data_IF_576828624329
#
_entry.id   IF_576828624329
#
_cell.length_a   1.000
_cell.length_b   1.000
_cell.length_c   1.000
_cell.angle_alpha   90.00
_cell.angle_beta   90.00
_cell.angle_gamma   90.00
#
_symmetry.space_group_name_H-M   'P 1'
#
loop_
_entity.id
_entity.type
_entity.pdbx_description
1 polymer ?
#
# COMPACT_ATOMS: atom_id res chain seq x y z
N UNK A 1 -4.38 -0.21 2.89
CA UNK A 1 -4.60 -1.45 2.16
C UNK A 1 -3.17 -1.69 1.11
N UNK A 2 -2.71 -0.89 0.91
CA UNK A 2 -1.58 -1.33 0.25
C UNK A 2 0.20 -1.81 1.53
N UNK A 3 -0.74 -1.91 2.36
CA UNK A 3 -0.20 -2.93 3.58
C UNK A 3 -0.28 -4.28 3.63
N UNK A 4 -1.45 -4.27 3.02
CA UNK A 4 -1.84 -5.48 2.63
C UNK A 4 -0.73 -7.05 1.85
N UNK A 5 -0.86 -6.26 1.02
CA UNK A 5 0.43 -6.61 -0.66
C UNK A 5 1.67 -7.02 -0.02
N UNK A 6 2.22 -6.09 0.95
CA UNK A 6 3.86 -6.11 1.74
C UNK A 6 3.32 -7.32 3.01
N UNK A 7 2.62 -7.55 3.24
CA UNK A 7 2.08 -8.14 4.82
C UNK A 7 2.11 -9.77 4.01
N UNK A 8 2.04 -9.95 2.88
CA UNK A 8 1.91 -11.12 2.36
C UNK A 8 3.46 -11.61 1.91
N UNK A 9 4.20 -10.66 1.00
CA UNK A 9 5.78 -10.83 0.57
C UNK A 9 6.24 -11.48 2.21
N UNK A 10 6.24 -10.96 3.34
CA UNK A 10 6.66 -11.07 4.37
C UNK A 10 6.27 -12.43 5.50
N UNK A 11 5.38 -12.76 4.97
CA UNK A 11 4.40 -13.64 5.00
C UNK A 11 4.79 -14.88 4.39
N UNK A 12 5.18 -14.91 3.20
CA UNK A 12 6.13 -16.18 2.26
C UNK A 12 7.55 -16.04 3.16
N UNK A 13 8.18 -15.65 3.16
CA UNK A 13 9.33 -15.09 3.65
C UNK A 13 9.87 -16.03 5.59
N UNK A 14 8.54 -15.55 6.07
CA UNK A 14 8.19 -16.34 7.49
C UNK A 14 8.15 -17.77 7.42
N UNK A 15 7.70 -17.99 6.42
CA UNK A 15 7.31 -19.49 6.15
C UNK A 15 8.44 -20.39 5.98
N UNK A 16 9.66 -19.64 5.37
CA UNK A 16 10.59 -20.61 5.06
C UNK A 16 12.14 -20.92 6.14
N UNK A 17 11.80 -20.38 7.21
CA UNK A 17 13.10 -20.18 8.25
C UNK A 17 12.37 -21.24 9.19
N UNK A 18 11.25 -21.57 9.41
CA UNK A 18 10.61 -23.06 10.99
C UNK A 18 11.65 -24.11 10.49
N UNK A 19 12.52 -24.48 9.78
CA UNK A 19 12.82 -25.82 8.82
C UNK A 19 14.32 -26.11 9.24
N UNK A 20 15.12 -25.61 9.75
CA UNK A 20 16.31 -25.85 9.94
C UNK A 20 16.95 -25.68 11.08
N UNK A 21 17.02 -26.11 12.34
CA UNK A 21 18.17 -25.72 13.10
C UNK A 21 17.80 -27.87 14.42
N UNK A 22 18.24 -29.14 13.69
CA UNK A 22 18.18 -29.97 14.99
C UNK A 22 19.80 -30.84 14.49
N UNK A 23 20.99 -30.09 15.59
CA UNK A 23 22.13 -30.65 15.88
C UNK A 23 22.33 -30.55 17.41
N UNK A 24 22.51 -31.55 17.95
CA UNK A 24 22.91 -31.69 19.55
C UNK A 24 24.20 -30.59 20.01
N UNK A 25 24.09 -29.64 20.89
CA UNK A 25 25.44 -29.44 21.25
C UNK A 25 25.68 -29.53 22.67
N UNK A 26 26.74 -29.26 23.10
CA UNK A 26 26.89 -30.23 24.62
C UNK A 26 26.35 -28.86 25.95
N UNK A 27 25.40 -29.51 26.31
CA UNK A 27 24.76 -29.19 27.69
C UNK A 27 25.20 -27.84 28.51
N UNK A 28 24.61 -26.94 28.80
CA UNK A 28 24.35 -26.19 29.62
C UNK A 28 23.44 -26.14 30.65
N UNK A 29 23.50 -26.03 31.70
CA UNK A 29 22.52 -26.47 32.91
C UNK A 29 20.76 -26.34 32.88
N UNK A 30 20.30 -27.92 32.84
CA UNK A 30 19.30 -28.12 33.92
C UNK A 30 17.90 -27.19 34.05
N UNK A 31 17.83 -26.34 32.72
CA UNK A 31 16.50 -26.41 32.50
C UNK A 31 15.89 -26.80 31.23
N UNK A 32 14.33 -27.31 32.53
CA UNK A 32 13.93 -28.64 31.92
C UNK A 32 13.43 -28.12 30.49
N UNK A 33 13.91 -28.58 29.50
CA UNK A 33 13.90 -28.34 28.09
C UNK A 33 12.19 -28.88 27.84
N UNK A 34 11.55 -27.95 27.10
CA UNK A 34 10.09 -28.29 26.57
C UNK A 34 9.88 -29.34 26.23
N UNK A 35 8.58 -30.40 26.82
CA UNK A 35 9.36 -31.51 25.81
C UNK A 35 8.24 -31.23 24.29
N UNK A 36 9.08 -32.10 23.38
CA UNK A 36 8.70 -31.55 21.89
C UNK A 36 7.33 -31.66 21.75
N UNK A 37 6.73 -31.06 20.81
CA UNK A 37 5.50 -30.63 20.42
C UNK A 37 4.58 -32.43 19.69
N UNK A 38 3.72 -32.59 20.25
CA UNK A 38 3.37 -33.73 19.60
C UNK A 38 3.36 -34.08 18.07
N UNK A 39 3.23 -35.23 17.37
CA UNK A 39 3.16 -35.13 15.70
C UNK A 39 1.83 -34.53 15.10
N UNK A 40 0.71 -35.01 15.83
CA UNK A 40 -0.13 -34.16 16.16
C UNK A 40 -0.40 -32.81 15.75
N UNK A 41 -0.12 -32.07 16.81
CA UNK A 41 0.37 -30.60 17.02
C UNK A 41 1.29 -29.93 15.74
N UNK A 42 1.97 -30.69 15.31
CA UNK A 42 2.81 -29.91 14.37
C UNK A 42 3.00 -30.33 12.90
N UNK A 43 2.02 -31.10 12.94
CA UNK A 43 0.93 -31.33 11.39
C UNK A 43 -0.44 -30.44 11.41
N UNK A 44 -0.87 -29.89 12.40
CA UNK A 44 -1.81 -29.11 12.77
C UNK A 44 -1.22 -27.52 12.38
N UNK A 45 -0.01 -27.21 13.09
CA UNK A 45 0.07 -25.94 12.40
C UNK A 45 0.75 -26.26 11.20
N UNK A 46 1.33 -26.94 10.70
CA UNK A 46 1.42 -27.21 9.25
C UNK A 46 0.56 -26.82 8.02
N UNK A 47 -0.75 -27.23 8.45
CA UNK A 47 -1.80 -27.30 7.98
C UNK A 47 -2.20 -25.79 8.39
N UNK A 48 -2.02 -25.32 9.66
CA UNK A 48 -2.64 -23.67 9.43
C UNK A 48 -1.63 -22.93 8.73
N UNK A 49 -0.64 -22.72 8.75
CA UNK A 49 0.54 -22.09 7.85
C UNK A 49 0.18 -22.21 6.09
N UNK A 50 -0.11 -23.45 5.89
CA UNK A 50 -0.58 -23.43 4.22
C UNK A 50 -1.75 -22.72 4.32
N UNK A 51 -3.25 -23.45 5.00
CA UNK A 51 -4.20 -22.79 5.00
C UNK A 51 -4.09 -21.00 4.83
N UNK A 52 -3.01 -20.89 5.54
CA UNK A 52 -2.87 -19.12 5.98
C UNK A 52 -2.23 -18.76 4.21
N UNK A 53 -1.01 -19.16 4.19
CA UNK A 53 -0.65 -18.95 2.66
C UNK A 53 -1.39 -18.93 0.94
N UNK A 54 -2.73 -19.93 1.43
CA UNK A 54 -3.62 -20.56 0.48
C UNK A 54 -4.84 -19.62 1.14
N UNK A 55 -4.56 -18.69 1.64
CA UNK A 55 -5.66 -17.34 2.47
C UNK A 55 -7.12 -18.29 2.38
N UNK A 56 -6.76 -19.47 2.92
CA UNK A 56 -8.37 -19.84 3.27
C UNK A 56 -8.95 -20.12 4.79
N UNK A 57 -10.47 -19.67 4.56
CA UNK A 57 -11.06 -19.50 5.58
C UNK A 57 -10.56 -19.72 6.82
N UNK A 58 -10.72 -21.51 7.02
CA UNK A 58 -10.30 -21.82 7.78
C UNK A 58 -8.57 -21.96 8.47
N UNK A 59 -7.34 -21.08 8.21
CA UNK A 59 -6.91 -20.97 8.61
C UNK A 59 -6.53 -20.55 9.96
N UNK A 60 -7.45 -19.47 10.50
CA UNK A 60 -7.42 -19.05 11.72
C UNK A 60 -7.70 -19.75 13.05
N UNK A 61 -8.90 -20.89 12.64
CA UNK A 61 -8.98 -22.02 13.58
C UNK A 61 -8.47 -23.06 13.42
N UNK A 62 -7.23 -23.81 12.68
CA UNK A 62 -6.20 -23.98 12.98
C UNK A 62 -4.99 -23.88 13.42
N UNK A 63 -4.90 -22.19 13.34
CA UNK A 63 -3.41 -21.40 14.09
C UNK A 63 -4.02 -21.25 15.61
N UNK A 64 -5.27 -20.82 15.53
CA UNK A 64 -6.05 -20.64 16.90
C UNK A 64 -5.72 -22.30 18.08
N UNK A 65 -5.86 -23.48 17.22
CA UNK A 65 -5.85 -24.85 17.83
C UNK A 65 -4.05 -25.09 18.26
N UNK A 66 -3.46 -24.42 17.42
CA UNK A 66 -1.73 -24.90 17.61
C UNK A 66 -1.59 -23.52 18.14
N UNK A 67 -1.95 -22.73 18.73
CA UNK A 67 -1.93 -21.33 20.01
C UNK A 67 -2.09 -22.30 21.11
N UNK A 68 -3.39 -22.71 21.32
CA UNK A 68 -3.55 -23.53 22.39
C UNK A 68 -2.68 -24.54 23.33
N UNK A 69 -2.11 -25.44 22.18
CA UNK A 69 -1.40 -26.78 22.34
C UNK A 69 0.01 -26.25 22.33
N UNK A 70 0.56 -25.57 21.71
CA UNK A 70 1.68 -24.64 22.17
C UNK A 70 1.79 -24.00 23.34
N UNK A 71 0.99 -23.30 23.81
CA UNK A 71 0.96 -22.85 25.10
C UNK A 71 0.70 -23.88 26.09
N UNK A 72 0.38 -24.72 26.12
CA UNK A 72 -0.30 -26.03 26.72
C UNK A 72 0.95 -27.11 27.02
N UNK A 73 1.81 -27.05 26.24
CA UNK A 73 3.18 -28.13 26.01
C UNK A 73 4.58 -26.80 26.44
N UNK A 74 4.33 -25.93 26.60
CA UNK A 74 5.08 -24.84 27.28
C UNK A 74 6.42 -25.16 26.08
N UNK A 75 5.95 -24.72 25.12
CA UNK A 75 6.94 -24.42 23.87
C UNK A 75 7.48 -22.75 23.93
N UNK A 76 8.50 -23.13 23.12
CA UNK A 76 9.26 -21.70 23.32
C UNK A 76 8.74 -20.65 23.07
N UNK A 77 8.65 -19.50 23.79
CA UNK A 77 7.77 -18.09 23.92
C UNK A 77 7.85 -17.77 22.12
N UNK A 78 9.20 -17.67 21.50
CA UNK A 78 9.03 -16.89 20.25
C UNK A 78 8.43 -17.86 19.06
N UNK A 79 8.65 -19.25 19.30
CA UNK A 79 7.69 -19.75 18.37
C UNK A 79 6.24 -19.62 18.56
N UNK A 80 5.77 -19.46 19.82
CA UNK A 80 3.98 -18.99 20.16
C UNK A 80 4.08 -17.96 19.70
N UNK A 81 4.96 -16.82 19.58
CA UNK A 81 4.75 -15.57 19.08
C UNK A 81 4.81 -15.31 17.93
N UNK A 82 5.78 -16.20 16.93
CA UNK A 82 5.22 -16.65 15.71
C UNK A 82 3.97 -17.04 15.12
N UNK A 83 3.11 -17.79 16.16
CA UNK A 83 1.61 -18.25 15.59
C UNK A 83 0.82 -17.46 15.49
N UNK A 84 1.01 -15.97 16.74
CA UNK A 84 0.01 -15.24 17.09
C UNK A 84 0.32 -14.31 16.30
N UNK A 85 1.24 -13.88 15.37
CA UNK A 85 1.78 -13.27 14.41
C UNK A 85 0.81 -13.51 13.17
N UNK A 86 1.55 -14.85 12.89
CA UNK A 86 0.51 -15.25 11.50
C UNK A 86 -1.03 -15.31 11.57
N UNK A 87 -1.72 -15.40 12.62
CA UNK A 87 -3.44 -14.99 12.89
C UNK A 87 -3.41 -13.81 13.01
N UNK A 88 -2.58 -12.83 13.29
CA UNK A 88 -3.32 -11.30 13.37
C UNK A 88 -3.02 -11.10 11.85
N UNK A 89 -2.15 -11.56 10.81
CA UNK A 89 -1.78 -11.51 9.72
C UNK A 89 -3.42 -11.50 8.84
N UNK A 90 -3.93 -13.04 9.38
CA UNK A 90 -5.10 -13.20 8.77
C UNK A 90 -6.28 -12.43 9.07
N UNK A 91 -6.41 -12.19 10.57
CA UNK A 91 -7.44 -11.19 10.80
C UNK A 91 -7.08 -9.91 10.06
N UNK A 92 -6.05 -9.33 10.09
CA UNK A 92 -6.15 -8.24 9.22
C UNK A 92 -6.21 -8.45 7.87
N UNK A 93 -6.51 -9.14 7.22
CA UNK A 93 -6.66 -9.55 5.73
C UNK A 93 -8.26 -9.93 6.04
N UNK A 94 -9.09 -10.16 6.36
CA UNK A 94 -10.29 -10.27 7.17
C UNK A 94 -11.13 -8.89 7.15
N UNK A 95 -9.89 -7.77 7.45
CA UNK A 95 -10.63 -6.34 7.77
C UNK A 95 -11.00 -6.63 9.33
N UNK A 96 -10.32 -7.20 10.38
CA UNK A 96 -10.25 -7.74 12.04
C UNK A 96 -9.38 -7.02 12.48
N UNK A 97 -9.23 -5.64 12.35
CA UNK A 97 -7.58 -4.81 12.97
C UNK A 97 -7.74 -4.94 14.28
N UNK A 98 -8.89 -4.59 15.01
CA UNK A 98 -8.85 -4.67 16.43
C UNK A 98 -8.36 -6.34 16.94
N UNK A 99 -8.82 -7.09 16.56
CA UNK A 99 -8.56 -8.78 17.00
C UNK A 99 -7.05 -8.68 16.68
N UNK A 100 -6.55 -8.65 15.11
CA UNK A 100 -5.16 -8.65 15.38
C UNK A 100 -4.48 -8.16 16.07
N UNK A 101 -4.77 -6.71 16.29
CA UNK A 101 -3.78 -5.97 17.32
C UNK A 101 -3.89 -6.83 18.84
N UNK A 102 -4.59 -7.36 19.09
CA UNK A 102 -4.68 -8.68 20.48
C UNK A 102 -3.28 -9.46 20.42
N UNK A 103 -3.56 -10.05 19.30
CA UNK A 103 -2.33 -11.19 18.28
C UNK A 103 -1.65 -10.11 18.40
N UNK A 104 -1.10 -9.55 18.08
CA UNK A 104 0.22 -8.59 17.64
C UNK A 104 1.03 -7.96 19.36
N UNK A 105 0.18 -7.59 20.07
CA UNK A 105 0.41 -7.49 21.55
C UNK A 105 0.90 -8.51 22.35
N UNK A 106 0.23 -9.76 22.15
CA UNK A 106 0.16 -10.99 22.57
C UNK A 106 1.69 -11.73 22.09
N UNK A 107 2.13 -11.54 20.59
CA UNK A 107 3.79 -11.81 20.45
C UNK A 107 4.43 -10.94 20.20
N UNK A 108 4.23 -9.85 20.97
CA UNK A 108 5.37 -8.98 21.32
C UNK A 108 5.86 -9.09 22.33
N UNK A 109 5.07 -9.16 23.42
CA UNK A 109 5.21 -9.52 24.68
C UNK A 109 5.83 -10.94 25.07
N UNK A 110 5.14 -11.85 24.02
CA UNK A 110 6.11 -13.36 24.38
C UNK A 110 7.75 -13.38 23.62
N UNK A 111 7.45 -12.18 22.36
CA UNK A 111 9.19 -11.82 21.92
C UNK A 111 9.83 -11.04 22.72
N UNK A 112 9.37 -10.52 23.64
CA UNK A 112 10.06 -9.80 24.67
C UNK A 112 10.56 -10.18 25.52
N UNK A 113 11.62 -11.12 25.48
CA UNK A 113 12.26 -11.98 26.46
C UNK A 113 13.02 -13.32 26.12
N UNK A 114 12.30 -13.56 24.91
CA UNK A 114 12.54 -14.72 24.01
C UNK A 114 14.10 -14.69 23.53
N UNK A 115 14.98 -15.77 22.43
CA UNK A 115 15.93 -15.42 21.86
C UNK A 115 15.10 -15.43 20.42
N UNK A 116 13.96 -14.61 20.16
CA UNK A 116 13.27 -14.21 19.18
C UNK A 116 14.09 -13.29 17.94
N UNK A 117 13.99 -14.09 17.18
CA UNK A 117 14.79 -12.70 15.95
C UNK A 117 14.52 -11.44 15.93
N UNK A 118 15.49 -10.43 16.26
CA UNK A 118 15.27 -9.18 15.99
C UNK A 118 14.25 -8.73 14.80
N UNK A 119 14.62 -9.20 13.56
CA UNK A 119 13.84 -8.79 12.39
C UNK A 119 12.58 -9.31 13.02
N UNK A 120 12.01 -10.51 13.31
CA UNK A 120 10.96 -10.68 13.94
C UNK A 120 9.78 -10.09 14.76
N UNK A 121 10.51 -9.13 15.73
CA UNK A 121 9.86 -8.00 16.83
C UNK A 121 9.75 -6.88 15.89
N UNK A 122 10.64 -6.60 14.73
CA UNK A 122 10.90 -4.99 13.91
C UNK A 122 9.41 -5.44 13.35
N UNK A 123 9.13 -6.82 12.31
CA UNK A 123 7.89 -6.89 11.56
C UNK A 123 6.92 -6.46 12.27
N UNK A 124 6.75 -7.39 13.55
CA UNK A 124 5.25 -7.00 14.41
C UNK A 124 5.41 -5.95 15.30
N UNK A 125 6.27 -4.92 15.23
CA UNK A 125 6.08 -3.91 15.39
C UNK A 125 5.04 -3.19 13.61
N UNK A 126 5.80 -2.79 12.93
CA UNK A 126 5.53 -3.01 11.44
C UNK A 126 3.56 -2.98 11.16
N UNK A 127 3.15 -4.36 11.39
CA UNK A 127 2.26 -5.15 11.33
C UNK A 127 1.31 -4.47 12.49
N UNK A 128 1.51 -4.25 13.73
CA UNK A 128 0.47 -3.53 14.93
C UNK A 128 0.33 -1.98 14.33
N UNK A 129 1.40 -1.08 13.47
CA UNK A 129 1.32 -0.30 13.16
C UNK A 129 -0.19 0.28 11.74
N UNK A 130 0.14 -0.98 11.08
CA UNK A 130 -0.91 -1.30 10.12
C UNK A 130 -2.12 -1.55 10.46
N UNK A 131 -2.09 -2.40 11.48
CA UNK A 131 -3.32 -2.50 11.99
C UNK A 131 -4.30 -1.17 13.09
N UNK A 132 -3.18 -0.37 13.27
CA UNK A 132 -3.56 0.80 13.99
C UNK A 132 -3.99 1.98 13.04
N UNK A 133 -3.07 2.28 11.66
CA UNK A 133 -3.65 2.71 10.51
C UNK A 133 -5.13 2.36 9.86
N UNK A 134 -5.02 1.19 9.74
CA UNK A 134 -6.47 0.49 9.50
C UNK A 134 -7.68 1.06 10.55
N UNK A 135 -7.41 1.34 11.89
CA UNK A 135 -8.58 2.01 12.69
C UNK A 135 -8.21 3.89 13.08
N UNK A 136 -7.81 4.06 12.02
CA UNK A 136 -7.24 5.61 11.80
C UNK A 136 -6.20 6.49 13.64
N UNK A 137 -5.73 5.16 14.13
CA UNK A 137 -5.16 5.72 15.10
C UNK A 137 -3.62 5.79 15.07
N UNK A 138 -3.78 7.20 14.34
CA UNK A 138 -2.28 7.31 13.89
C UNK A 138 -1.34 7.69 14.93
N UNK A 139 -1.13 7.99 15.83
CA UNK A 139 0.03 7.89 17.23
C UNK A 139 0.12 6.83 17.63
N UNK A 140 -0.77 5.81 17.60
CA UNK A 140 -0.15 4.85 18.08
C UNK A 140 0.57 3.93 16.70
N UNK A 141 0.12 4.33 15.38
CA UNK A 141 0.72 3.62 14.04
C UNK A 141 2.12 4.41 13.90
N UNK A 142 2.10 5.80 14.78
CA UNK A 142 3.44 6.79 14.42
C UNK A 142 4.60 5.68 15.55
N UNK A 143 4.00 5.26 16.70
CA UNK A 143 4.94 5.03 17.56
C UNK A 143 5.56 3.44 17.73
N UNK A 144 4.90 2.42 17.24
CA UNK A 144 5.16 1.63 16.37
C UNK A 144 5.90 1.75 15.14
N UNK A 145 5.76 2.42 14.21
CA UNK A 145 7.05 2.89 13.53
C UNK A 145 8.37 3.37 13.78
N UNK A 146 8.07 4.20 15.04
CA UNK A 146 9.33 4.40 15.66
C UNK A 146 9.67 3.45 16.24
N UNK A 147 9.28 2.35 16.40
CA UNK A 147 9.82 0.96 17.56
C UNK A 147 10.38 0.14 16.35
N UNK A 148 10.22 0.22 15.46
CA UNK A 148 10.36 -0.54 14.16
C UNK A 148 11.91 0.31 13.55
N UNK A 149 11.37 1.50 13.21
CA UNK A 149 12.96 2.33 12.90
C UNK A 149 14.02 1.88 13.95
N UNK A 150 14.20 2.01 14.82
CA UNK A 150 14.97 2.36 15.97
C UNK A 150 15.54 1.05 16.23
N UNK A 151 15.32 -0.21 15.52
CA UNK A 151 15.30 -1.26 15.79
C UNK A 151 16.28 -1.91 14.50
N UNK A 152 16.62 -0.80 13.14
CA UNK A 152 17.16 -0.82 12.33
C UNK A 152 18.92 -1.27 12.22
N UNK A 153 19.07 -0.78 13.30
CA UNK A 153 20.73 -0.88 13.87
C UNK A 153 21.01 -2.67 14.26
N UNK A 154 20.07 -2.87 14.91
CA UNK A 154 19.93 -4.89 15.28
C UNK A 154 19.94 -5.28 14.11
N UNK A 155 19.60 -5.25 12.87
CA UNK A 155 19.45 -5.96 11.49
C UNK A 155 20.56 -5.89 10.75
N UNK A 156 20.50 -7.10 9.94
CA UNK A 156 21.39 -7.31 9.08
C UNK A 156 21.37 -6.95 7.75
N UNK A 157 21.73 -6.81 6.62
CA UNK A 157 21.63 -6.91 5.13
C UNK A 157 20.32 -5.89 4.54
N UNK A 158 19.65 -6.69 4.28
CA UNK A 158 18.07 -5.76 3.29
C UNK A 158 17.16 -5.65 4.47
N UNK A 159 17.36 -5.85 5.61
CA UNK A 159 16.37 -5.20 6.88
C UNK A 159 16.91 -4.45 7.28
N UNK A 160 17.96 -3.88 7.75
CA UNK A 160 19.00 -2.30 8.02
C UNK A 160 18.38 -1.68 7.14
N UNK A 161 18.04 -1.64 6.06
CA UNK A 161 17.65 -0.42 5.03
C UNK A 161 16.19 -0.77 4.57
N UNK A 162 14.74 0.12 5.13
CA UNK A 162 13.86 0.03 4.85
C UNK A 162 12.99 1.26 4.41
N UNK A 163 13.07 1.81 3.45
CA UNK A 163 12.28 3.28 2.77
C UNK A 163 10.87 2.98 3.13
N UNK A 164 10.10 1.63 3.32
CA UNK A 164 8.89 1.66 3.83
C UNK A 164 8.40 2.47 4.99
N UNK A 165 9.49 2.27 6.14
CA UNK A 165 9.17 2.33 7.28
C UNK A 165 9.15 4.08 7.72
N UNK A 166 9.68 4.84 6.82
CA UNK A 166 10.12 5.78 7.04
C UNK A 166 8.59 6.56 6.07
N UNK A 167 8.63 6.05 4.60
CA UNK A 167 7.38 6.57 4.19
C UNK A 167 5.81 6.14 4.93
N UNK A 168 5.91 5.26 5.88
CA UNK A 168 4.61 5.40 6.48
C UNK A 168 4.99 5.60 7.68
N UNK A 169 5.64 6.30 8.36
CA UNK A 169 6.02 7.10 9.44
C UNK A 169 5.48 8.42 8.93
N UNK A 170 6.10 9.04 7.50
CA UNK A 170 5.81 10.06 7.09
C UNK A 170 4.43 10.35 6.87
N UNK A 171 3.33 9.34 6.62
CA UNK A 171 1.87 9.46 6.05
C UNK A 171 0.92 9.50 7.80
N UNK A 172 1.73 9.03 8.65
CA UNK A 172 1.21 8.67 10.05
C UNK A 172 1.52 10.04 10.34
N UNK A 173 2.65 11.14 10.69
CA UNK A 173 2.87 12.51 10.98
C UNK A 173 1.81 13.04 10.04
N UNK A 174 1.90 13.30 8.87
CA UNK A 174 1.03 13.75 8.23
C UNK A 174 -0.15 13.76 8.55
N UNK A 175 -0.82 13.06 9.25
CA UNK A 175 -2.58 12.84 9.87
C UNK A 175 -2.22 13.47 11.08
N UNK A 176 -1.26 13.13 11.67
CA UNK A 176 -0.99 14.26 13.15
C UNK A 176 -0.56 15.43 12.81
N UNK A 177 -0.64 15.91 11.74
CA UNK A 177 -0.16 17.28 11.82
C UNK A 177 1.77 17.58 12.07
N UNK A 178 2.47 16.69 12.02
CA UNK A 178 3.50 17.15 12.66
C UNK A 178 4.37 16.86 10.76
N UNK A 179 3.72 18.07 10.26
CA UNK A 179 4.43 18.31 9.05
C UNK A 179 5.92 18.16 9.02
N UNK A 180 6.43 18.37 9.84
CA UNK A 180 8.60 18.61 10.05
C UNK A 180 8.73 17.37 10.24
N UNK A 181 8.56 16.50 10.95
CA UNK A 181 8.49 15.07 11.27
C UNK A 181 8.39 14.64 9.54
N UNK A 182 7.27 14.57 9.18
CA UNK A 182 6.74 14.28 7.56
C UNK A 182 7.45 15.00 6.93
N UNK A 183 8.07 15.92 6.96
CA UNK A 183 8.84 16.06 5.41
C UNK A 183 10.71 15.67 5.78
N UNK A 184 11.08 15.15 6.66
CA UNK A 184 12.36 14.67 7.28
C UNK A 184 11.84 13.20 6.60
N UNK A 185 11.03 12.09 7.28
CA UNK A 185 10.58 10.96 6.88
C UNK A 185 10.35 10.76 5.21
N UNK A 186 10.02 11.69 4.56
CA UNK A 186 9.54 11.73 3.12
C UNK A 186 10.56 12.04 2.23
N UNK A 187 11.77 12.20 3.09
CA UNK A 187 13.01 13.04 2.26
C UNK A 187 13.74 11.91 2.14
N UNK A 188 13.84 10.83 3.50
CA UNK A 188 14.99 9.58 3.43
C UNK A 188 13.99 8.71 2.44
N UNK A 189 12.74 8.52 2.78
CA UNK A 189 12.29 7.59 2.47
C UNK A 189 11.96 7.80 0.18
N UNK A 190 12.35 8.81 -0.23
CA UNK A 190 12.66 9.47 -1.60
C UNK A 190 13.93 8.71 -1.85
N UNK A 191 14.59 9.12 -1.02
CA UNK A 191 16.37 8.92 -1.37
C UNK A 191 16.50 7.08 -1.02
N UNK A 192 15.86 6.41 -0.49
CA UNK A 192 16.26 5.28 -0.52
C UNK A 192 15.30 4.74 -1.37
N UNK A 193 14.17 5.07 -1.28
CA UNK A 193 13.54 4.01 -3.07
C UNK A 193 14.57 4.20 -4.23
N UNK A 194 15.01 5.74 -4.43
CA UNK A 194 15.80 5.91 -5.62
C UNK A 194 16.76 4.95 -5.33
N UNK A 195 17.69 4.66 -4.35
CA UNK A 195 18.69 3.84 -4.02
C UNK A 195 18.49 2.19 -4.69
N UNK A 196 17.00 1.76 -4.37
CA UNK A 196 16.83 0.45 -4.80
C UNK A 196 15.75 0.68 -5.92
N UNK A 197 15.75 1.55 -7.03
CA UNK A 197 15.25 1.74 -8.07
C UNK A 197 13.56 1.71 -8.00
N UNK A 198 13.05 1.80 -6.94
CA UNK A 198 11.82 2.17 -6.73
C UNK A 198 11.00 3.39 -7.00
N UNK A 199 10.82 3.96 -8.70
CA UNK A 199 10.57 4.64 -9.22
C UNK A 199 9.17 5.11 -8.61
N UNK A 200 8.17 4.74 -8.39
CA UNK A 200 7.30 4.91 -8.08
C UNK A 200 6.37 5.42 -6.61
N UNK A 201 7.33 4.41 -5.83
CA UNK A 201 7.25 4.90 -4.07
C UNK A 201 8.01 6.14 -4.11
N UNK A 202 9.15 6.23 -4.84
CA UNK A 202 10.61 7.72 -4.86
C UNK A 202 9.02 8.82 -5.02
N UNK A 203 8.38 8.82 -6.38
CA UNK A 203 7.42 9.86 -6.55
C UNK A 203 6.62 10.05 -5.59
N UNK A 204 6.03 9.09 -5.39
CA UNK A 204 4.59 8.68 -3.84
C UNK A 204 5.18 9.65 -2.90
N UNK A 205 6.47 9.02 -2.63
CA UNK A 205 7.25 9.95 -1.24
C UNK A 205 7.48 11.62 -1.58
N UNK A 206 8.02 11.95 -2.67
CA UNK A 206 8.29 13.13 -3.00
C UNK A 206 6.62 13.92 -3.26
N UNK A 207 5.53 13.72 -3.33
CA UNK A 207 3.86 13.80 -3.58
C UNK A 207 3.99 14.44 -1.76
N UNK A 208 4.18 13.38 -0.85
CA UNK A 208 3.77 13.61 0.36
C UNK A 208 4.60 14.57 0.91
N UNK A 209 6.09 14.51 0.78
CA UNK A 209 6.89 15.15 1.21
C UNK A 209 6.78 16.99 0.75
N UNK A 210 6.20 17.13 -0.44
CA UNK A 210 5.54 18.44 -1.00
C UNK A 210 4.79 18.68 -0.10
N UNK A 211 3.96 18.26 0.39
CA UNK A 211 2.49 18.66 1.24
C UNK A 211 2.94 18.96 2.89
N UNK A 212 4.66 18.28 3.06
CA UNK A 212 4.63 18.22 4.26
C UNK A 212 5.67 19.64 4.68
N UNK A 213 6.49 19.69 3.41
CA UNK A 213 7.45 20.95 3.33
C UNK A 213 6.10 22.02 3.24
N UNK A 214 4.90 22.34 2.83
CA UNK A 214 4.18 23.41 2.98
C UNK A 214 3.53 23.57 4.46
N UNK A 215 3.09 22.58 4.83
CA UNK A 215 2.77 22.62 6.46
C UNK A 215 3.60 23.01 7.50
N UNK A 216 5.07 22.37 7.34
CA UNK A 216 6.17 23.13 8.23
C UNK A 216 6.43 24.54 7.71
N UNK A 217 5.82 25.49 6.96
CA UNK A 217 6.03 26.86 6.69
C UNK A 217 7.38 26.50 5.77
N UNK A 218 7.78 25.58 5.21
CA UNK A 218 8.39 25.58 3.70
C UNK A 218 8.29 25.94 2.74
N UNK A 219 7.04 26.50 2.03
CA UNK A 219 6.56 27.07 0.91
C UNK A 219 7.35 27.13 -0.64
N UNK A 220 8.33 27.66 -0.40
CA UNK A 220 9.45 27.28 -1.39
C UNK A 220 9.95 26.24 -1.86
N UNK A 221 10.64 25.36 -1.22
CA UNK A 221 10.49 24.08 -1.02
C UNK A 221 9.57 23.04 -1.82
N UNK A 222 8.37 23.43 -1.09
CA UNK A 222 7.21 22.95 -0.88
C UNK A 222 6.95 22.77 -2.78
N UNK A 223 6.65 23.69 -3.43
CA UNK A 223 6.51 23.98 -4.70
C UNK A 223 7.22 23.69 -5.51
N UNK A 224 8.90 23.60 -5.48
CA UNK A 224 9.58 22.78 -5.87
C UNK A 224 9.72 21.49 -6.46
N UNK A 225 9.24 21.07 -4.98
CA UNK A 225 8.73 19.26 -4.72
C UNK A 225 7.61 19.34 -5.53
N UNK A 226 6.73 19.85 -5.70
CA UNK A 226 5.43 19.37 -6.61
C UNK A 226 5.82 19.50 -7.71
N UNK A 227 6.67 20.73 -8.53
CA UNK A 227 7.22 20.57 -10.18
C UNK A 227 7.66 19.36 -9.97
N UNK A 228 8.73 18.90 -9.30
CA UNK A 228 9.47 17.75 -9.61
C UNK A 228 8.63 16.58 -9.68
N UNK A 229 7.31 16.19 -8.86
CA UNK A 229 6.85 15.41 -8.82
C UNK A 229 6.23 15.39 -10.33
N UNK A 230 5.37 16.93 -10.30
CA UNK A 230 4.57 17.01 -12.19
C UNK A 230 5.94 16.57 -13.05
N UNK A 231 6.70 16.99 -13.21
CA UNK A 231 7.68 16.50 -14.36
C UNK A 231 8.22 15.04 -14.07
N UNK A 232 8.36 14.19 -13.16
CA UNK A 232 8.32 12.92 -12.96
C UNK A 232 7.06 12.11 -13.13
N UNK A 233 6.16 12.37 -13.26
CA UNK A 233 5.03 11.55 -13.32
C UNK A 233 4.89 10.31 -14.53
N UNK A 234 5.30 11.08 -15.52
CA UNK A 234 5.78 10.64 -16.92
C UNK A 234 6.99 9.63 -17.04
N UNK A 235 8.07 9.21 -16.21
CA UNK A 235 8.64 8.04 -16.04
C UNK A 235 8.68 7.16 -14.61
N UNK A 236 7.73 6.90 -14.05
CA UNK A 236 7.70 5.71 -13.30
C UNK A 236 6.32 4.96 -14.42
N UNK A 237 6.58 4.50 -15.89
CA UNK A 237 6.23 3.06 -16.49
C UNK A 237 6.36 1.96 -15.93
N UNK A 238 5.49 1.45 -15.28
CA UNK A 238 5.53 -0.14 -14.57
C UNK A 238 4.49 -1.27 -15.40
N UNK A 239 5.32 -2.28 -15.98
CA UNK A 239 4.76 -2.82 -16.66
C UNK A 239 3.92 -4.27 -15.86
N UNK A 240 4.61 -4.30 -14.47
CA UNK A 240 4.26 -5.38 -13.70
C UNK A 240 2.33 -4.92 -13.08
N UNK A 241 1.55 -5.75 -13.72
CA UNK A 241 0.46 -5.96 -13.03
C UNK A 241 -0.08 -5.35 -11.46
N UNK A 242 0.93 -5.83 -10.32
CA UNK A 242 0.91 -5.54 -9.17
C UNK A 242 1.16 -4.16 -8.76
N UNK A 243 1.64 -3.38 -9.61
CA UNK A 243 2.21 -1.93 -9.41
C UNK A 243 0.56 -0.93 -9.99
N UNK A 244 -0.44 -1.74 -10.41
CA UNK A 244 -1.50 -0.79 -10.73
C UNK A 244 -2.23 0.20 -9.58
N UNK A 245 -2.21 -0.71 -8.86
CA UNK A 245 -2.69 -0.07 -7.03
C UNK A 245 -1.83 1.60 -7.02
N UNK A 246 -0.70 0.93 -6.96
CA UNK A 246 0.45 2.44 -6.97
C UNK A 246 0.66 3.43 -7.96
N UNK A 247 0.56 2.92 -9.28
CA UNK A 247 0.05 3.78 -10.39
C UNK A 247 -0.74 4.59 -10.15
N UNK A 248 -2.16 3.94 -9.33
CA UNK A 248 -3.44 4.80 -9.25
C UNK A 248 -2.82 5.69 -8.09
N UNK A 249 -2.54 5.41 -6.94
CA UNK A 249 -2.04 6.53 -6.00
C UNK A 249 -1.76 7.35 -6.42
N UNK A 250 -0.28 7.48 -7.30
CA UNK A 250 0.17 8.13 -7.92
C UNK A 250 -0.42 9.30 -8.79
N UNK A 251 -1.43 8.69 -9.95
CA UNK A 251 -2.06 9.58 -10.52
C UNK A 251 -3.33 10.48 -9.17
N UNK A 252 -4.01 9.63 -8.13
CA UNK A 252 -4.81 10.73 -7.80
C UNK A 252 -3.68 11.57 -6.33
N UNK A 253 -2.63 11.52 -6.63
CA UNK A 253 -1.68 12.62 -5.86
C UNK A 253 -1.17 13.52 -6.42
N UNK A 254 -0.40 12.96 -8.07
CA UNK A 254 -0.92 14.20 -9.20
C UNK A 254 -1.69 15.28 -9.07
N UNK A 255 -2.90 14.73 -9.06
CA UNK A 255 -3.93 15.24 -9.56
C UNK A 255 -4.50 16.17 -7.81
N UNK A 256 -4.18 16.07 -7.02
CA UNK A 256 -4.62 16.61 -5.78
C UNK A 256 -3.16 17.34 -5.92
N UNK A 257 -2.37 17.59 -5.93
CA UNK A 257 -1.05 18.28 -5.56
C UNK A 257 -1.29 19.58 -6.59
N UNK A 258 -1.89 19.62 -8.32
CA UNK A 258 -1.60 20.28 -8.99
C UNK A 258 -3.10 20.90 -8.39
N UNK A 259 -4.19 20.90 -7.34
CA UNK A 259 -4.96 21.49 -7.21
C UNK A 259 -4.41 22.52 -5.50
N UNK A 260 -3.30 21.66 -4.75
CA UNK A 260 -2.58 22.09 -3.80
C UNK A 260 -2.19 23.13 -4.10
N UNK A 261 -1.33 23.29 -5.41
CA UNK A 261 -0.70 24.53 -6.74
C UNK A 261 -1.37 24.88 -6.89
N UNK A 262 -2.62 25.28 -7.38
CA UNK A 262 -3.54 26.27 -7.31
C UNK A 262 -4.19 26.74 -6.80
N UNK A 263 -3.83 26.38 -5.07
CA UNK A 263 -4.68 27.08 -3.93
C UNK A 263 -3.14 28.10 -3.88
N UNK A 264 -2.18 27.39 -4.03
CA UNK A 264 -1.32 28.58 -3.42
C UNK A 264 -1.34 29.32 -4.44
N UNK A 265 -0.57 29.37 -5.64
CA UNK A 265 -1.07 30.38 -7.01
C UNK A 265 -1.92 31.33 -6.40
N UNK A 266 -3.21 30.88 -6.02
CA UNK A 266 -4.24 31.75 -6.01
C UNK A 266 -4.04 32.75 -4.45
N UNK A 267 -3.91 31.95 -3.04
CA UNK A 267 -3.42 32.88 -2.05
C UNK A 267 -2.70 33.28 -1.47
N UNK A 268 -1.17 33.06 -1.86
CA UNK A 268 -0.09 33.15 -1.81
C UNK A 268 0.19 34.19 -2.51
N UNK A 269 0.52 33.53 -4.09
CA UNK A 269 0.76 34.65 -5.08
C UNK A 269 0.19 35.35 -6.07
N UNK A 270 -1.46 35.26 -5.73
CA UNK A 270 -2.07 36.38 -6.17
C UNK A 270 -2.35 36.03 -7.72
N UNK A 271 -1.65 34.92 -8.49
CA UNK A 271 -1.49 34.17 -10.04
C UNK A 271 -2.83 33.72 -10.36
N UNK A 272 -3.87 34.59 -10.15
CA UNK A 272 -5.20 34.02 -10.44
C UNK A 272 -5.45 33.09 -11.88
N UNK A 273 -4.96 33.76 -12.90
CA UNK A 273 -5.03 33.02 -14.06
C UNK A 273 -3.95 31.28 -14.43
N UNK A 274 -2.70 31.45 -13.26
CA UNK A 274 -2.17 30.15 -13.62
C UNK A 274 -2.74 29.19 -12.87
N UNK A 275 -3.28 29.54 -11.35
CA UNK A 275 -4.01 28.73 -10.27
C UNK A 275 -5.69 28.22 -10.92
N UNK A 276 -6.14 28.85 -12.26
CA UNK A 276 -7.07 28.50 -12.65
C UNK A 276 -6.95 27.41 -13.91
N UNK A 277 -5.77 27.48 -14.29
CA UNK A 277 -5.01 26.57 -15.11
C UNK A 277 -4.96 25.67 -14.75
N UNK A 278 -4.33 25.37 -13.68
CA UNK A 278 -3.81 24.52 -12.26
C UNK A 278 -5.06 23.50 -11.44
N UNK A 279 -5.73 24.12 -11.54
CA UNK A 279 -7.19 23.67 -10.82
C UNK A 279 -7.91 23.04 -11.49
N UNK A 280 -7.84 23.51 -13.08
CA UNK A 280 -8.48 22.63 -14.36
C UNK A 280 -8.19 21.11 -14.54
N UNK A 281 -6.73 21.41 -14.60
CA UNK A 281 -5.80 20.47 -14.41
C UNK A 281 -6.15 19.30 -14.08
N UNK A 282 -5.76 19.50 -12.26
CA UNK A 282 -5.92 18.87 -11.21
C UNK A 282 -7.35 18.07 -11.57
N UNK A 283 -8.43 18.92 -11.83
CA UNK A 283 -9.91 18.89 -11.88
C UNK A 283 -10.03 17.39 -12.66
N UNK A 284 -9.42 17.77 -13.98
CA UNK A 284 -9.79 16.71 -15.28
C UNK A 284 -8.54 15.03 -14.65
N UNK A 285 -7.77 14.99 -14.09
CA UNK A 285 -7.11 14.68 -13.22
C UNK A 285 -7.67 13.34 -12.86
N UNK A 286 -8.33 14.10 -11.42
CA UNK A 286 -9.22 13.41 -10.23
C UNK A 286 -10.60 12.53 -10.82
N UNK A 287 -11.19 13.32 -12.23
CA UNK A 287 -12.63 12.68 -12.77
C UNK A 287 -11.93 11.20 -13.54
N UNK A 288 -10.40 11.75 -14.00
CA UNK A 288 -9.61 10.54 -14.97
C UNK A 288 -9.40 9.26 -13.78
N UNK A 289 -8.68 9.77 -13.27
CA UNK A 289 -8.58 8.84 -11.88
C UNK A 289 -9.95 7.74 -11.39
N UNK A 290 -11.08 8.69 -11.47
CA UNK A 290 -11.89 7.53 -10.75
C UNK A 290 -12.82 6.98 -11.55
N UNK A 291 -12.93 7.68 -12.68
CA UNK A 291 -13.31 7.10 -13.93
C UNK A 291 -12.47 5.81 -14.14
N UNK A 292 -11.60 5.64 -14.53
CA UNK A 292 -10.25 4.45 -14.38
C UNK A 292 -10.63 3.34 -13.84
N UNK A 293 -10.14 3.61 -12.00
CA UNK A 293 -10.76 2.95 -10.70
C UNK A 293 -11.75 2.57 -10.97
N UNK A 294 -13.01 3.41 -11.47
CA UNK A 294 -14.08 2.16 -11.17
C UNK A 294 -14.51 1.44 -12.27
N UNK A 295 -14.35 1.84 -13.66
CA UNK A 295 -14.58 0.99 -14.75
C UNK A 295 -13.03 -0.45 -14.24
N UNK A 296 -12.14 -0.42 -13.80
CA UNK A 296 -11.58 -1.48 -13.54
C UNK A 296 -12.19 -2.52 -12.62
N UNK A 297 -12.73 -1.65 -11.15
CA UNK A 297 -13.36 -2.41 -10.49
C UNK A 297 -14.50 -3.13 -10.85
N UNK A 298 -15.50 -2.37 -11.48
CA UNK A 298 -16.34 -3.52 -12.23
C UNK A 298 -15.94 -4.57 -13.20
N UNK A 299 -15.03 -4.58 -13.88
CA UNK A 299 -14.07 -5.12 -14.82
C UNK A 299 -13.58 -6.54 -13.91
N UNK A 300 -13.02 -6.18 -12.78
CA UNK A 300 -12.64 -7.02 -12.00
C UNK A 300 -13.51 -8.17 -10.97
N UNK A 301 -14.28 -7.24 -10.88
CA UNK A 301 -15.94 -8.05 -9.99
C UNK A 301 -16.82 -9.11 -11.33
N UNK A 302 -16.59 -8.14 -12.42
CA UNK A 302 -17.86 -9.55 -13.55
C UNK A 302 -16.44 -10.68 -13.76
N UNK A 303 -15.30 -10.02 -14.27
CA UNK A 303 -14.04 -11.36 -14.25
C UNK A 303 -14.55 -12.34 -13.42
N UNK A 304 -14.74 -12.22 -11.83
CA UNK A 304 -14.29 -12.69 -10.86
C UNK A 304 -15.60 -13.87 -10.60
N UNK A 305 -16.97 -13.12 -11.61
CA UNK A 305 -18.48 -13.67 -11.25
C UNK A 305 -18.10 -14.74 -12.21
N UNK A 306 -17.74 -14.19 -13.40
CA UNK A 306 -17.66 -15.35 -14.67
C UNK A 306 -16.63 -16.77 -14.25
N UNK A 307 -15.27 -16.30 -13.47
CA UNK A 307 -14.45 -17.30 -13.35
C UNK A 307 -15.29 -18.10 -12.18
N UNK A 308 -16.40 -17.70 -11.00
CA UNK A 308 -16.67 -18.18 -9.94
C UNK A 308 -18.07 -19.42 -10.81
N UNK A 309 -18.48 -18.75 -12.07
CA UNK A 309 -19.33 -19.61 -12.62
C UNK A 309 -18.38 -20.80 -13.83
N UNK A 310 -17.42 -20.67 -13.83
CA UNK A 310 -16.83 -21.50 -14.77
C UNK A 310 -16.54 -22.66 -13.86
N UNK A 311 -15.78 -21.74 -13.02
CA UNK A 311 -15.28 -23.22 -11.52
C UNK A 311 -16.37 -23.89 -11.17
N UNK A 312 -17.95 -23.42 -11.21
CA UNK A 312 -19.37 -24.09 -10.87
C UNK A 312 -19.52 -25.33 -12.08
N UNK A 313 -19.24 -24.60 -12.69
CA UNK A 313 -19.72 -25.56 -14.18
C UNK A 313 -18.50 -26.77 -14.84
N UNK A 314 -17.57 -26.36 -13.93
CA UNK A 314 -16.11 -27.33 -14.04
C UNK A 314 -16.92 -28.68 -13.02
N UNK A 315 -17.16 -28.29 -11.89
CA UNK A 315 -17.33 -29.21 -10.60
C UNK A 315 -16.01 -28.68 -9.97
N UNK A 316 -15.76 -27.83 -10.02
CA UNK A 316 -14.14 -27.57 -8.99
C UNK A 316 -15.04 -26.48 -8.08
N UNK A 317 -14.60 -26.73 -6.69
CA UNK A 317 -14.79 -26.31 -5.07
C UNK A 317 -13.78 -25.10 -5.06
N UNK A 318 -12.71 -25.25 -5.72
CA UNK A 318 -11.63 -24.26 -5.05
C UNK A 318 -11.71 -23.22 -6.05
N UNK A 319 -11.65 -22.03 -5.24
CA UNK A 319 -11.68 -20.47 -5.58
C UNK A 319 -10.28 -20.62 -6.53
N UNK A 320 -10.65 -20.12 -7.67
CA UNK A 320 -9.57 -19.91 -9.08
C UNK A 320 -9.02 -19.02 -8.01
N UNK A 321 -7.59 -19.38 -8.17
CA UNK A 321 -6.58 -17.89 -7.47
C UNK A 321 -6.20 -18.01 -9.32
N UNK A 322 -5.46 -16.98 -9.31
CA UNK A 322 -4.86 -16.71 -10.97
C UNK A 322 -3.93 -17.73 -10.88
N UNK A 323 -3.95 -19.28 -10.79
CA UNK A 323 -2.70 -20.16 -11.29
C UNK A 323 -2.95 -20.18 -12.21
N UNK A 324 -1.85 -19.74 -13.26
CA UNK A 324 -1.45 -19.65 -14.68
C UNK A 324 -2.29 -19.79 -15.75
N UNK A 325 -3.32 -19.17 -15.98
CA UNK A 325 -4.40 -19.76 -17.03
C UNK A 325 -3.51 -20.05 -18.32
N UNK A 326 -2.74 -21.43 -17.98
CA UNK A 326 -2.18 -22.08 -19.23
C UNK A 326 -3.35 -22.52 -20.01
N UNK A 327 -3.81 -22.02 -20.76
CA UNK A 327 -5.09 -22.52 -21.37
C UNK A 327 -4.34 -22.43 -23.16
N UNK A 328 -4.42 -23.39 -24.31
CA UNK A 328 -3.91 -23.03 -25.06
C UNK A 328 -4.33 -21.97 -26.08
N UNK A 329 -5.31 -21.06 -25.79
CA UNK A 329 -5.61 -20.26 -26.42
C UNK A 329 -5.75 -18.93 -26.04
N UNK A 330 -4.75 -18.80 -24.99
CA UNK A 330 -4.06 -17.34 -24.50
C UNK A 330 -2.61 -17.49 -24.93
N UNK A 331 -3.08 -17.16 -26.61
CA UNK A 331 -1.54 -16.74 -27.30
C UNK A 331 -1.32 -15.05 -26.91
N UNK A 332 -0.07 -14.96 -27.09
CA UNK A 332 0.36 -13.66 -26.40
C UNK A 332 0.01 -12.66 -27.66
N UNK A 333 -0.79 -12.87 -28.29
CA UNK A 333 -1.65 -11.62 -29.16
C UNK A 333 -2.79 -11.30 -28.62
N UNK A 334 -3.92 -12.62 -28.02
CA UNK A 334 -4.87 -12.17 -27.08
C UNK A 334 -4.67 -11.60 -25.84
N UNK A 335 -3.46 -11.68 -24.84
CA UNK A 335 -3.18 -11.09 -23.84
C UNK A 335 -2.31 -9.24 -24.15
N UNK A 336 -2.41 -9.21 -25.84
CA UNK A 336 -2.22 -7.72 -26.01
C UNK A 336 -3.07 -7.30 -25.76
N UNK A 337 -4.61 -7.04 -25.91
CA UNK A 337 -5.66 -6.85 -26.09
C UNK A 337 -6.76 -6.19 -25.34
N UNK A 338 -6.35 -6.33 -24.10
CA UNK A 338 -7.44 -5.99 -23.48
C UNK A 338 -7.03 -4.57 -21.71
N UNK A 339 -6.59 -3.08 -22.81
CA UNK A 339 -5.83 -1.82 -21.99
C UNK A 339 -5.23 -1.01 -21.20
N UNK A 340 -5.46 -0.37 -20.16
CA UNK A 340 -5.85 0.97 -19.96
C UNK A 340 -5.93 1.79 -21.29
N UNK A 341 -6.78 2.84 -20.82
CA UNK A 341 -7.26 3.56 -22.39
C UNK A 341 -5.48 3.97 -22.67
N UNK A 342 -4.95 3.64 -23.95
CA UNK A 342 -3.74 4.24 -24.59
C UNK A 342 -3.92 5.28 -24.81
N UNK A 343 -5.63 6.04 -24.66
CA UNK A 343 -5.82 7.60 -25.31
C UNK A 343 -6.12 7.73 -23.89
N UNK A 344 -6.46 7.37 -22.83
CA UNK A 344 -5.99 8.41 -21.18
C UNK A 344 -5.09 9.53 -21.68
N UNK A 345 -4.66 10.63 -21.29
CA UNK A 345 -3.59 11.48 -21.34
C UNK A 345 -3.19 11.51 -20.09
N UNK A 346 -3.66 10.51 -19.09
CA UNK A 346 -3.42 11.41 -17.21
C UNK A 346 -2.76 9.75 -16.57
N UNK A 347 -2.64 8.33 -17.84
CA UNK A 347 -2.46 7.40 -17.27
C UNK A 347 -1.63 6.91 -17.98
N UNK A 348 -0.42 7.45 -17.90
CA UNK A 348 0.96 7.21 -19.37
C UNK A 348 1.02 5.72 -19.33
N UNK A 349 0.60 4.37 -19.70
CA UNK A 349 1.41 3.24 -20.28
C UNK A 349 1.52 3.75 -21.81
N UNK A 350 2.56 2.83 -22.37
CA UNK A 350 2.83 3.59 -24.00
C UNK A 350 1.94 2.95 -24.50
N UNK A 351 1.33 4.04 -26.04
CA UNK A 351 0.80 3.93 -26.98
C UNK A 351 1.00 2.91 -27.56
N UNK A 352 0.02 1.60 -27.66
CA UNK A 352 -0.38 0.50 -28.50
C UNK A 352 -0.32 -0.65 -27.69
N UNK A 353 -0.72 -1.02 -26.59
CA UNK A 353 -0.85 -2.57 -25.66
C UNK A 353 -2.04 -2.48 -24.61
N UNK A 354 -2.57 -3.06 -24.43
CA UNK A 354 -3.72 -3.38 -23.78
C UNK A 354 -3.97 -4.20 -22.61
N UNK A 355 -4.06 -3.89 -20.97
CA UNK A 355 -4.27 -4.31 -19.96
C UNK A 355 -3.64 -5.48 -19.29
N UNK A 356 -2.68 -5.34 -18.50
CA UNK A 356 -2.14 -6.53 -18.24
C UNK A 356 -2.99 -6.50 -16.69
N UNK A 357 -3.94 -7.84 -17.10
CA UNK A 357 -4.29 -8.63 -16.28
C UNK A 357 -3.64 -9.65 -16.37
N UNK A 358 -2.01 -9.61 -16.63
CA UNK A 358 -0.54 -10.68 -17.16
C UNK A 358 0.62 -9.83 -17.15
N UNK A 359 1.76 -10.58 -16.36
CA UNK A 359 2.43 -10.28 -15.92
C UNK A 359 3.74 -11.19 -17.05
N UNK A 360 4.53 -10.34 -17.92
CA UNK A 360 5.41 -11.38 -19.03
C UNK A 360 6.53 -11.08 -18.55
N UNK A 361 6.76 -12.58 -18.04
CA UNK A 361 8.32 -12.76 -17.63
C UNK A 361 9.09 -13.74 -18.82
N UNK A 362 10.15 -14.16 -18.39
CA UNK A 362 10.93 -14.58 -19.31
C UNK A 362 10.79 -16.21 -20.13
N UNK A 363 9.42 -16.08 -20.79
CA UNK A 363 9.23 -16.99 -21.29
C UNK A 363 7.32 -17.48 -21.23
N UNK A 364 7.23 -16.90 -19.81
CA UNK A 364 5.70 -17.11 -19.58
C UNK A 364 4.78 -16.04 -19.49
N UNK A 365 3.62 -15.96 -19.57
CA UNK A 365 2.16 -15.27 -19.19
C UNK A 365 1.54 -15.49 -18.09
N UNK A 366 2.16 -15.03 -17.09
CA UNK A 366 1.11 -15.47 -15.58
C UNK A 366 0.15 -14.47 -15.59
N UNK A 367 -1.30 -14.40 -15.09
CA UNK A 367 -1.93 -13.33 -14.65
C UNK A 367 -1.56 -12.93 -13.58
N UNK A 368 -2.27 -11.51 -13.18
CA UNK A 368 -1.89 -10.89 -11.90
C UNK A 368 -3.12 -11.76 -10.85
N UNK A 369 -1.85 -11.82 -9.79
CA UNK A 369 -2.24 -12.61 -8.61
C UNK A 369 -3.51 -11.64 -8.37
N UNK A 370 -4.82 -12.57 -8.26
CA UNK A 370 -6.33 -12.20 -7.84
C UNK A 370 -6.18 -11.85 -6.28
N UNK A 371 -5.13 -11.89 -5.11
CA UNK A 371 -4.64 -11.77 -4.65
C UNK A 371 -4.22 -9.96 -4.18
N UNK A 372 -3.74 -9.52 -5.12
CA UNK A 372 -3.46 -8.18 -5.04
C UNK A 372 -4.85 -7.23 -5.23
N UNK A 373 -5.18 -6.34 -4.29
CA UNK A 373 -6.52 -5.87 -4.24
C UNK A 373 -6.39 -4.47 -5.55
N UNK A 374 -7.27 -4.20 -6.52
CA UNK A 374 -6.60 -3.08 -7.02
C UNK A 374 -7.05 -1.81 -5.94
N UNK A 375 -6.73 -0.68 -6.26
CA UNK A 375 -6.62 1.02 -5.12
C UNK A 375 -8.24 0.56 -5.45
N UNK A 376 -8.68 1.07 -3.96
CA UNK A 376 -10.14 1.36 -3.81
C UNK A 376 -9.78 2.76 -4.18
N UNK A 377 -11.32 3.34 -4.67
CA UNK A 377 -11.32 4.40 -5.49
C UNK A 377 -12.05 4.86 -4.63
N UNK A 378 -12.21 5.79 -3.58
CA UNK A 378 -12.98 6.78 -3.11
C UNK A 378 -13.78 7.63 -3.85
N UNK A 379 -14.97 7.06 -3.91
CA UNK A 379 -16.14 7.41 -4.77
C UNK A 379 -16.83 9.16 -4.36
N UNK A 380 -16.19 9.68 -3.75
CA UNK A 380 -16.43 11.21 -3.05
C UNK A 380 -15.83 11.96 -3.70
N UNK A 381 -14.53 11.50 -4.48
CA UNK A 381 -13.95 12.35 -4.99
C UNK A 381 -14.08 12.97 -5.88
N UNK A 382 -13.96 14.30 -6.13
CA UNK A 382 -14.71 14.97 -7.09
C UNK A 382 -14.11 16.81 -6.96
N UNK A 383 -14.11 17.53 -7.84
CA UNK A 383 -13.69 19.10 -8.11
C UNK A 383 -14.96 19.61 -7.03
N UNK A 384 -15.91 19.14 -6.57
CA UNK A 384 -17.16 19.96 -5.83
C UNK A 384 -16.73 19.94 -4.34
N UNK A 385 -16.04 18.49 -4.17
CA UNK A 385 -15.91 18.53 -3.08
C UNK A 385 -14.52 19.50 -2.65
N UNK A 386 -13.01 19.15 -3.34
CA UNK A 386 -12.45 19.86 -3.29
C UNK A 386 -12.81 21.39 -2.75
N UNK A 387 -13.54 21.95 -3.36
CA UNK A 387 -14.03 23.44 -3.28
C UNK A 387 -14.50 23.77 -1.77
N UNK A 388 -14.70 22.37 -1.47
CA UNK A 388 -15.49 22.82 0.01
C UNK A 388 -14.58 22.54 1.23
N UNK A 389 -14.36 23.28 1.99
CA UNK A 389 -13.01 23.63 2.74
C UNK A 389 -13.88 22.59 4.23
N UNK A 390 -15.02 22.14 4.81
CA UNK A 390 -15.03 21.30 5.84
C UNK A 390 -15.13 19.70 5.03
N UNK A 391 -15.47 19.92 3.99
CA UNK A 391 -15.13 18.53 3.25
C UNK A 391 -13.43 18.67 3.30
N UNK A 392 -12.81 19.12 2.89
CA UNK A 392 -11.45 19.49 2.97
C UNK A 392 -10.35 18.70 4.57
N UNK A 393 -11.22 19.58 4.98
CA UNK A 393 -10.86 19.49 6.93
C UNK A 393 -11.13 18.04 7.17
N UNK A 394 -12.25 17.07 6.68
CA UNK A 394 -12.76 16.16 7.44
C UNK A 394 -11.94 14.84 6.28
N UNK A 395 -12.36 14.99 4.95
CA UNK A 395 -11.27 14.24 4.05
C UNK A 395 -9.84 14.20 3.89
N UNK A 396 -9.39 15.51 4.27
CA UNK A 396 -7.59 15.30 4.05
C UNK A 396 -7.44 16.13 5.05
N UNK A 397 -7.15 15.75 5.91
CA UNK A 397 -6.68 16.40 7.39
C UNK A 397 -4.95 16.26 7.04
N UNK A 398 -4.45 16.04 6.15
CA UNK A 398 -3.39 15.62 5.30
C UNK A 398 -2.84 17.08 4.92
N UNK A 399 -3.37 17.50 4.65
CA UNK A 399 -3.89 18.53 3.96
C UNK A 399 -3.26 20.32 4.71
N UNK A 400 -2.28 20.89 5.28
CA UNK A 400 -2.02 22.18 5.52
C UNK A 400 -2.96 22.83 5.94
N UNK A 401 -4.10 23.54 7.36
CA UNK A 401 -4.86 23.65 7.29
C UNK A 401 -4.72 25.96 6.36
N UNK A 402 -3.68 26.10 5.97
CA UNK A 402 -3.52 27.24 5.47
C UNK A 402 -3.89 26.92 3.73
N UNK A 403 -3.76 25.53 3.29
CA UNK A 403 -4.28 25.44 2.02
C UNK A 403 -5.76 25.28 1.99
N UNK A 404 -6.10 24.36 2.91
CA UNK A 404 -7.51 24.67 3.00
C UNK A 404 -8.52 25.63 2.91
N UNK A 405 -7.62 26.74 3.50
CA UNK A 405 -8.47 28.30 3.62
C UNK A 405 -8.60 28.86 2.04
N UNK A 406 -6.85 28.79 1.47
CA UNK A 406 -6.64 29.45 0.34
C UNK A 406 -7.90 28.56 -1.24
N UNK A 407 -8.09 27.58 -1.05
CA UNK A 407 -8.69 26.72 -1.80
C UNK A 407 -10.17 27.29 -1.36
N UNK A 408 -10.76 27.66 0.00
CA UNK A 408 -11.94 28.08 0.04
C UNK A 408 -12.40 29.44 -0.12
N UNK A 409 -10.96 30.98 -0.51
CA UNK A 409 -11.06 31.44 -0.88
C UNK A 409 -10.95 31.76 -2.65
N UNK A 410 -10.32 30.17 -3.11
CA UNK A 410 -10.59 30.14 -4.19
C UNK A 410 -11.58 29.61 -4.52
N UNK A 411 -12.50 29.41 -4.08
CA UNK A 411 -13.82 28.74 -4.54
C UNK A 411 -14.43 29.74 -4.26
N UNK A 412 -14.85 30.86 -3.05
CA UNK A 412 -15.71 31.70 -3.30
C UNK A 412 -15.13 33.34 -4.90
N UNK A 413 -14.02 32.92 -4.86
CA UNK A 413 -13.93 33.76 -5.66
C UNK A 413 -14.11 33.49 -7.07
N UNK A 414 -13.73 32.64 -7.38
CA UNK A 414 -14.18 31.40 -9.17
C UNK A 414 -15.05 30.74 -8.49
N UNK A 415 -16.37 31.10 -9.86
CA UNK A 415 -17.24 29.89 -10.12
C UNK A 415 -16.85 28.52 -10.25
N UNK A 416 -17.66 27.77 -10.24
CA UNK A 416 -17.44 26.28 -10.33
C UNK A 416 -17.89 26.39 -12.13
N UNK A 417 -16.93 25.45 -13.17
CA UNK A 417 -16.96 25.63 -14.55
C UNK A 417 -17.42 24.30 -14.44
N UNK A 418 -18.10 23.55 -15.93
CA UNK A 418 -18.60 22.44 -16.28
C UNK A 418 -17.29 21.76 -16.65
N UNK A 419 -16.91 20.60 -16.13
CA UNK A 419 -15.90 20.09 -16.20
C UNK A 419 -15.70 19.58 -17.58
N UNK A 420 -15.46 19.25 -18.63
CA UNK A 420 -14.91 18.91 -20.18
C UNK A 420 -14.05 18.33 -20.13
N UNK A 421 -14.05 17.16 -20.12
CA UNK A 421 -12.77 15.39 -19.78
C UNK A 421 -12.33 15.57 -21.21
N UNK A 422 -11.31 16.35 -21.58
CA UNK A 422 -10.62 15.92 -22.91
C UNK A 422 -10.90 14.87 -23.59
N UNK A 423 -11.39 15.21 -25.23
CA UNK A 423 -11.17 13.56 -25.87
C UNK A 423 -10.15 12.36 -25.75
N UNK A 424 -10.58 11.44 -25.84
CA UNK A 424 -9.36 10.32 -26.10
C UNK A 424 -8.49 10.71 -26.81
N UNK A 425 -6.97 10.77 -26.26
CA UNK A 425 -5.78 10.80 -26.95
C UNK A 425 -5.59 11.95 -27.11
N UNK A 426 -6.17 12.84 -26.83
CA UNK A 426 -5.65 14.58 -26.71
C UNK A 426 -4.41 14.65 -26.12
N UNK A 427 -3.58 15.60 -26.65
CA UNK A 427 -2.00 15.84 -25.69
C UNK A 427 -2.61 16.90 -24.63
N UNK A 428 -1.36 16.15 -23.61
CA UNK A 428 -1.66 16.57 -22.43
C UNK A 428 -1.60 18.56 -22.19
N UNK A 429 -2.65 18.53 -21.33
CA UNK A 429 -3.34 19.90 -20.92
C UNK A 429 -1.96 20.76 -20.93
N UNK A 430 -1.85 21.99 -21.59
CA UNK A 430 -1.37 23.26 -21.38
C UNK A 430 -0.49 23.43 -19.59
N UNK A 431 -1.26 23.14 -18.82
CA UNK A 431 -0.54 23.22 -17.50
C UNK A 431 0.35 22.31 -17.14
N UNK A 432 0.56 21.02 -18.12
CA UNK A 432 1.74 20.52 -17.76
C UNK A 432 2.78 20.65 -18.43
N UNK A 433 2.39 21.68 -19.79
CA UNK A 433 4.12 21.74 -20.20
C UNK A 433 4.82 23.17 -19.76
N UNK A 434 4.04 24.06 -19.01
CA UNK A 434 4.73 25.28 -18.59
C UNK A 434 5.93 24.82 -17.07
N UNK A 435 6.21 24.06 -16.81
CA UNK A 435 7.21 23.92 -15.80
C UNK A 435 8.12 22.70 -16.07
#
# INVERSE_FOLDING_TARGET
LNSLSNMRELARQAACAVCIALTPGPSWNGALAAAPPSVEAQANLRRGFQAAQAGLSNAESLLGSSISEWERSEQPPDEVAAIYKARAIIRSQQGRAKDALVDLDASLRLASGSAADPADIQRAYVLRAAAHTALNEWREAEADLTAAINRLDDLDGLEATNPYLYAKRATARLRLGDYSGSADDSELAELDFRNIGDKIRRVLSAADGSLALYGAGRPSEAVEKMRYTFRSKGLPASNNPDDIGLLQELSRKDAELHLVYAAHLFGAESKVAQARTQWQSGCIRLEAYRRDGLERLRAEELLRRQEALQAQQEGRNDVLRAESVRTPFNSGFNAQLNGLDPKSPYVTQRPGQSYFWYKFGEGDIERRDAGTELAQVDDSLSCSAFRDGDWLRANRPEWPPQLAEFVAQYAKAIPEQPLVMPSKGSPPSRGEVEF
#
